data_IF_030823997584
#
_entry.id   IF_030823997584
#
_cell.length_a   1.000
_cell.length_b   1.000
_cell.length_c   1.000
_cell.angle_alpha   90.00
_cell.angle_beta   90.00
_cell.angle_gamma   90.00
#
_symmetry.space_group_name_H-M   'P 1'
#
loop_
_entity.id
_entity.type
_entity.pdbx_description
1 polymer ?
#
# COMPACT_ATOMS: atom_id res chain seq x y z
N UNK A 1 -8.37 8.62 -20.92
CA UNK A 1 -9.00 9.50 -20.16
C UNK A 1 -10.24 10.25 -20.37
N UNK A 2 -10.84 9.82 -21.36
CA UNK A 2 -11.97 10.71 -21.73
C UNK A 2 -12.99 10.94 -20.91
N UNK A 3 -13.39 10.44 -20.09
CA UNK A 3 -14.55 10.42 -19.03
C UNK A 3 -14.38 10.92 -18.21
N UNK A 4 -12.80 10.79 -17.45
CA UNK A 4 -12.55 12.30 -16.52
C UNK A 4 -12.37 13.29 -16.70
N UNK A 5 -11.80 13.62 -18.31
CA UNK A 5 -11.23 14.84 -18.88
C UNK A 5 -12.81 15.43 -19.13
N UNK A 6 -13.84 15.47 -19.71
CA UNK A 6 -15.25 15.17 -20.23
C UNK A 6 -16.19 15.87 -18.70
N UNK A 7 -15.58 15.01 -17.33
CA UNK A 7 -16.61 15.22 -16.35
C UNK A 7 -16.05 16.87 -15.60
N UNK A 8 -14.51 16.95 -15.53
CA UNK A 8 -14.10 17.67 -15.08
C UNK A 8 -13.59 19.05 -15.48
N UNK A 9 -14.10 19.04 -16.70
CA UNK A 9 -14.12 20.23 -17.64
C UNK A 9 -14.72 21.59 -17.52
N UNK A 10 -13.92 22.62 -17.50
CA UNK A 10 -14.09 23.92 -16.66
C UNK A 10 -13.61 24.09 -15.24
N UNK A 11 -13.13 22.98 -14.37
CA UNK A 11 -12.85 23.12 -13.47
C UNK A 11 -11.58 22.95 -13.39
N UNK A 12 -10.73 23.86 -12.27
CA UNK A 12 -9.31 24.28 -11.72
C UNK A 12 -8.82 22.65 -11.57
N UNK A 13 -8.98 21.94 -11.98
CA UNK A 13 -8.07 20.33 -11.94
C UNK A 13 -7.58 19.79 -13.17
N UNK A 14 -6.36 19.41 -13.02
CA UNK A 14 -5.58 19.49 -14.37
C UNK A 14 -5.59 17.40 -14.00
N UNK A 15 -6.47 16.85 -14.75
CA UNK A 15 -6.59 15.16 -14.64
C UNK A 15 -5.53 15.00 -14.65
N UNK A 16 -4.83 15.39 -16.01
CA UNK A 16 -3.17 14.36 -16.46
C UNK A 16 -2.20 14.40 -14.86
N UNK A 17 -2.48 15.93 -14.39
CA UNK A 17 -1.67 15.74 -13.29
C UNK A 17 -1.38 15.11 -11.78
N UNK A 18 -2.70 14.67 -12.19
CA UNK A 18 -3.07 13.20 -11.06
C UNK A 18 -2.99 12.08 -11.02
N UNK A 19 -2.63 12.06 -12.52
CA UNK A 19 -3.74 10.54 -12.21
C UNK A 19 -2.15 10.09 -13.76
N UNK A 20 -1.39 10.16 -14.13
CA UNK A 20 -0.04 10.22 -15.26
C UNK A 20 1.11 10.20 -15.23
N UNK A 21 0.99 11.97 -14.76
CA UNK A 21 2.68 12.34 -14.24
C UNK A 21 3.27 11.70 -13.72
N UNK A 22 5.06 11.55 -14.19
CA UNK A 22 5.82 10.63 -13.19
C UNK A 22 6.02 11.38 -11.64
N UNK A 23 6.61 10.62 -10.53
CA UNK A 23 6.70 10.89 -9.59
C UNK A 23 8.03 10.35 -9.01
N UNK A 24 8.51 11.54 -8.27
CA UNK A 24 9.98 11.17 -7.54
C UNK A 24 9.81 10.98 -6.15
N UNK A 25 10.70 10.00 -6.05
CA UNK A 25 11.04 9.28 -4.16
C UNK A 25 10.62 10.29 -3.03
N UNK A 26 11.30 11.67 -3.15
CA UNK A 26 11.24 12.37 -2.41
C UNK A 26 10.20 13.37 -2.47
N UNK A 27 9.12 12.93 -2.97
CA UNK A 27 7.51 14.14 -3.48
C UNK A 27 6.94 13.06 -1.67
N UNK A 28 5.63 14.01 -1.28
CA UNK A 28 4.54 13.07 -1.10
C UNK A 28 3.50 12.15 -1.99
N UNK A 29 4.00 11.27 -1.61
CA UNK A 29 3.29 10.16 -2.80
C UNK A 29 1.56 9.89 -2.38
N UNK A 30 0.94 9.39 -3.08
CA UNK A 30 -0.54 9.22 -2.89
C UNK A 30 -0.54 8.12 -1.90
N UNK A 31 0.07 7.39 -1.40
CA UNK A 31 -0.15 6.37 -0.27
C UNK A 31 0.96 6.77 1.27
N UNK A 32 1.03 7.98 1.39
CA UNK A 32 1.67 8.21 2.58
C UNK A 32 1.12 8.95 3.70
N UNK A 33 -0.27 8.66 3.36
CA UNK A 33 -1.28 8.53 4.11
C UNK A 33 -1.94 7.30 4.52
N UNK A 34 -1.66 6.18 4.30
CA UNK A 34 -1.82 4.86 4.52
C UNK A 34 -1.12 4.35 5.64
N UNK A 35 -2.05 3.86 6.32
CA UNK A 35 -1.46 2.82 7.80
C UNK A 35 -1.32 1.16 7.35
N UNK A 36 -0.53 1.17 6.88
CA UNK A 36 -0.65 -0.71 6.17
C UNK A 36 -0.08 -1.65 7.08
N UNK A 37 1.14 -1.51 7.81
CA UNK A 37 1.89 -1.65 8.48
C UNK A 37 3.24 -2.09 7.26
N UNK A 38 3.36 -1.57 5.84
CA UNK A 38 4.29 -1.75 5.31
C UNK A 38 5.03 -0.85 5.62
N UNK A 39 6.47 -0.55 5.40
CA UNK A 39 7.53 0.71 5.50
C UNK A 39 7.32 1.16 3.77
N UNK A 40 7.43 2.60 3.96
CA UNK A 40 7.49 3.59 2.88
C UNK A 40 8.34 3.14 1.62
N UNK A 41 9.48 2.62 2.14
CA UNK A 41 10.41 1.91 1.15
C UNK A 41 9.69 0.63 0.14
N UNK A 42 9.45 -0.05 1.14
CA UNK A 42 8.48 -1.21 0.75
C UNK A 42 7.47 -0.77 -0.44
N UNK A 43 6.59 0.10 -0.35
CA UNK A 43 5.67 0.98 -1.52
C UNK A 43 6.07 1.79 -3.01
N UNK A 44 7.37 1.94 -2.19
CA UNK A 44 7.99 2.17 -3.43
C UNK A 44 9.03 1.71 -4.18
N UNK A 45 9.33 0.44 -3.25
CA UNK A 45 10.14 -0.12 -4.69
C UNK A 45 8.72 -1.10 -5.30
N UNK A 46 8.14 -1.24 -4.67
CA UNK A 46 6.53 -2.35 -5.01
C UNK A 46 6.22 -1.33 -6.17
N UNK A 47 5.93 -0.13 -6.40
CA UNK A 47 5.81 0.64 -7.10
C UNK A 47 6.52 0.84 -8.49
N UNK A 48 8.04 0.52 -8.01
CA UNK A 48 9.03 0.60 -9.35
C UNK A 48 8.67 -0.93 -9.64
N UNK A 49 8.96 -1.70 -9.28
CA UNK A 49 8.49 -3.38 -9.83
C UNK A 49 7.29 -3.23 -10.55
N UNK A 50 5.91 -2.76 -10.16
CA UNK A 50 5.00 -2.76 -10.72
C UNK A 50 5.37 -2.09 -12.44
N UNK A 51 5.71 -0.98 -12.37
CA UNK A 51 6.06 -0.16 -13.87
C UNK A 51 6.81 -0.89 -14.89
N UNK A 52 7.47 -1.90 -14.32
CA UNK A 52 9.00 -3.32 -14.61
C UNK A 52 7.32 -4.26 -14.98
N UNK A 53 6.10 -4.16 -14.79
CA UNK A 53 5.30 -5.72 -15.01
C UNK A 53 6.25 -6.78 -13.92
N UNK A 54 6.38 -6.27 -13.28
CA UNK A 54 6.84 -7.47 -11.92
C UNK A 54 5.99 -7.55 -10.97
N UNK A 55 5.14 -8.58 -11.01
CA UNK A 55 4.60 -9.05 -9.70
C UNK A 55 5.12 -9.21 -8.62
N UNK A 56 4.10 -9.12 -7.76
CA UNK A 56 4.57 -9.63 -5.88
C UNK A 56 4.55 -10.59 -5.82
N UNK A 57 5.15 -11.85 -5.67
CA UNK A 57 5.04 -12.95 -4.81
C UNK A 57 3.66 -13.14 -3.87
N UNK A 58 3.51 -14.61 -4.05
CA UNK A 58 2.41 -14.96 -3.36
C UNK A 58 3.01 -15.13 -1.38
N UNK A 59 2.51 -14.15 -0.74
CA UNK A 59 2.89 -14.13 0.61
C UNK A 59 2.82 -15.39 1.48
N UNK A 60 1.57 -16.30 0.83
CA UNK A 60 1.59 -17.13 1.53
C UNK A 60 2.14 -18.34 1.81
N UNK A 61 3.14 -18.42 0.21
CA UNK A 61 4.44 -19.11 0.23
C UNK A 61 5.61 -18.58 0.04
N UNK A 62 6.04 -17.45 0.31
CA UNK A 62 6.91 -16.78 0.53
C UNK A 62 6.92 -15.83 1.71
N UNK A 63 8.26 -15.49 2.54
CA UNK A 63 8.10 -14.77 3.64
C UNK A 63 6.92 -13.38 3.75
N UNK A 64 6.17 -13.48 4.41
CA UNK A 64 4.47 -12.55 4.72
C UNK A 64 5.39 -11.03 5.11
N UNK A 65 4.76 -10.35 3.91
CA UNK A 65 5.57 -8.77 4.11
C UNK A 65 4.93 -7.77 5.16
N UNK A 66 3.90 -8.28 5.91
CA UNK A 66 4.08 -8.11 7.19
C UNK A 66 2.36 -6.99 7.10
N UNK A 67 1.75 -6.60 6.12
CA UNK A 67 0.76 -5.72 5.37
C UNK A 67 -0.18 -5.73 7.19
N UNK A 68 -0.32 -6.29 7.82
CA UNK A 68 -1.66 -6.15 8.53
C UNK A 68 -2.85 -6.59 8.81
N UNK A 69 -3.43 -6.51 7.30
CA UNK A 69 -4.52 -7.31 7.04
C UNK A 69 -5.14 -8.74 7.28
N UNK A 70 -4.24 -9.66 7.22
CA UNK A 70 -4.48 -11.10 7.45
C UNK A 70 -5.20 -11.20 9.24
N UNK A 71 -4.24 -10.55 9.87
CA UNK A 71 -4.61 -10.23 11.85
C UNK A 71 -6.18 -9.98 11.97
N UNK A 72 -6.25 -8.71 10.91
CA UNK A 72 -7.95 -7.67 11.20
C UNK A 72 -9.06 -8.92 11.01
N UNK A 73 -8.91 -9.70 9.64
CA UNK A 73 -10.60 -10.46 9.58
C UNK A 73 -10.80 -11.53 10.14
N UNK A 74 -10.37 -11.79 11.37
CA UNK A 74 -10.05 -12.59 12.14
C UNK A 74 -10.26 -14.47 11.57
N UNK A 75 -9.14 -14.47 10.43
CA UNK A 75 -8.65 -15.48 9.62
C UNK A 75 -7.56 -16.46 9.87
N UNK A 76 -7.74 -17.69 10.31
CA UNK A 76 -6.41 -18.11 10.97
C UNK A 76 -4.91 -17.98 9.66
N UNK A 77 -4.19 -17.21 9.59
CA UNK A 77 -3.03 -16.25 8.11
C UNK A 77 -2.41 -18.70 7.92
N UNK A 78 -2.84 -19.19 6.84
CA UNK A 78 -1.77 -19.70 6.50
C UNK A 78 -0.60 -19.46 5.53
N UNK A 79 -0.28 -19.51 6.23
CA UNK A 79 1.33 -19.58 5.97
C UNK A 79 2.11 -20.50 5.56
N UNK A 80 2.97 -21.15 4.64
CA UNK A 80 3.37 -22.49 4.28
C UNK A 80 4.97 -22.34 5.27
N UNK A 81 5.35 -23.43 4.86
CA UNK A 81 7.02 -23.48 5.64
C UNK A 81 8.08 -22.63 4.67
N UNK A 82 8.30 -21.70 5.82
CA UNK A 82 8.95 -20.51 5.27
C UNK A 82 10.25 -20.60 5.82
N UNK A 83 10.29 -21.76 6.85
CA UNK A 83 11.80 -21.87 7.28
C UNK A 83 12.34 -20.71 8.16
N UNK A 84 11.47 -19.61 8.71
CA UNK A 84 11.60 -18.44 9.61
C UNK A 84 10.68 -18.61 10.54
N UNK A 85 11.08 -17.77 11.68
CA UNK A 85 10.13 -17.78 13.13
C UNK A 85 9.37 -16.50 13.09
N UNK A 86 8.20 -16.67 12.58
CA UNK A 86 7.40 -15.47 13.42
C UNK A 86 7.55 -14.78 14.10
N UNK A 87 7.44 -13.78 14.27
CA UNK A 87 7.72 -12.68 15.81
C UNK A 87 6.50 -12.90 16.17
N UNK A 88 5.99 -12.97 17.63
CA UNK A 88 4.65 -12.32 18.18
C UNK A 88 4.13 -10.75 17.70
N UNK A 89 3.32 -10.23 17.37
CA UNK A 89 3.39 -9.13 16.64
C UNK A 89 3.23 -8.24 18.16
N UNK A 90 3.38 -7.17 18.32
CA UNK A 90 3.75 -6.18 19.75
C UNK A 90 2.24 -5.58 19.26
N UNK A 91 1.47 -6.21 21.08
CA UNK A 91 -0.17 -5.52 21.23
C UNK A 91 0.16 -4.22 21.03
N UNK A 92 -0.80 -3.39 19.95
CA UNK A 92 -0.62 -2.08 19.23
C UNK A 92 -2.05 -1.82 20.54
N UNK A 93 -1.36 -0.01 21.12
CA UNK A 93 -2.45 0.42 22.06
C UNK A 93 -3.71 1.02 21.50
N UNK A 94 -5.08 0.82 21.70
CA UNK A 94 -5.83 1.29 21.61
C UNK A 94 -5.28 3.09 21.21
N UNK A 95 -5.90 3.42 19.87
CA UNK A 95 -5.89 4.71 19.58
C UNK A 95 -7.20 5.88 20.35
N UNK A 96 -6.55 6.70 20.70
CA UNK A 96 -7.40 7.87 21.40
C UNK A 96 -8.43 8.19 20.14
N UNK A 97 -9.81 8.63 20.51
CA UNK A 97 -10.96 8.74 19.47
C UNK A 97 -9.84 10.57 18.62
N UNK A 98 -10.26 10.04 17.33
CA UNK A 98 -9.78 11.61 16.91
C UNK A 98 -11.10 12.71 17.57
N UNK A 99 -11.03 13.64 18.02
CA UNK A 99 -11.30 14.76 18.53
C UNK A 99 -12.13 15.05 17.26
N UNK A 100 -13.23 15.19 17.06
CA UNK A 100 -13.86 15.96 16.00
C UNK A 100 -13.76 17.80 15.99
#
# INVERSE_FOLDING_TARGET
MLAAGKALDGEAVDVDWYTIRERERAEVLPWDHLDSGLDAEWLWEDWQASLEEIAVEDCRWTPCFDCGVCDQMETEIQVGPTGVTSLPMPAMPARPPVLA
#
